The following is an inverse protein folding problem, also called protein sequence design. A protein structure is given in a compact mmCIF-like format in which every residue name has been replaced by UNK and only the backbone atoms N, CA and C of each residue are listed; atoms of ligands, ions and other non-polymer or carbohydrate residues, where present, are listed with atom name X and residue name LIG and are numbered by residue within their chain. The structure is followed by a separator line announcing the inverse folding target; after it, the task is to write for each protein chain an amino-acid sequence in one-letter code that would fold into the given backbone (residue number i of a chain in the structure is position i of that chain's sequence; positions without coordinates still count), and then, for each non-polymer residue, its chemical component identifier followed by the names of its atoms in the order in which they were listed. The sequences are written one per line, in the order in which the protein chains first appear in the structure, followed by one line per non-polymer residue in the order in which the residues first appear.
data_IF_017493817668
#
_entry.id   IF_017493817668
#
_cell.length_a   1.000
_cell.length_b   1.000
_cell.length_c   1.000
_cell.angle_alpha   90.00
_cell.angle_beta   90.00
_cell.angle_gamma   90.00
#
_symmetry.space_group_name_H-M   'P 1'
#
loop_
_entity.id
_entity.type
_entity.pdbx_description
1 polymer ?
#
# COMPACT_ATOMS: atom_id res chain seq x y z
N UNK A 1 -4.57 21.53 -2.17
CA UNK A 1 -3.75 20.30 -3.47
C UNK A 1 -4.69 20.92 -4.67
N UNK A 2 -3.74 21.31 -5.49
CA UNK A 2 -3.89 21.44 -6.71
C UNK A 2 -4.40 20.31 -8.04
N UNK A 3 -5.86 20.17 -8.24
CA UNK A 3 -6.86 19.16 -8.46
C UNK A 3 -5.55 19.46 -10.13
N UNK A 4 -5.14 18.30 -10.64
CA UNK A 4 -4.55 18.41 -11.73
C UNK A 4 -3.13 18.69 -12.28
N UNK A 5 -2.74 19.15 -11.22
CA UNK A 5 -1.09 19.36 -11.04
C UNK A 5 -0.14 18.52 -10.31
N UNK A 6 0.76 17.44 -10.76
CA UNK A 6 1.73 17.06 -9.70
C UNK A 6 2.40 18.38 -9.17
N UNK A 7 2.45 18.25 -7.72
CA UNK A 7 3.73 19.39 -7.35
C UNK A 7 5.25 18.98 -7.70
N UNK A 8 5.57 20.74 -7.42
CA UNK A 8 6.99 20.44 -8.66
C UNK A 8 8.02 19.52 -7.33
N UNK A 9 7.60 19.28 -6.11
CA UNK A 9 8.25 18.28 -5.54
C UNK A 9 8.24 16.85 -5.84
N UNK A 10 6.85 16.34 -6.26
CA UNK A 10 6.26 14.99 -6.87
C UNK A 10 7.20 15.05 -7.83
N UNK A 11 7.00 15.82 -8.99
CA UNK A 11 7.77 16.01 -10.35
C UNK A 11 9.06 15.83 -9.92
N UNK A 12 10.36 16.09 -9.21
CA UNK A 12 11.11 16.02 -8.98
C UNK A 12 11.58 14.42 -8.74
N UNK A 13 10.69 13.52 -7.48
CA UNK A 13 11.05 12.56 -6.90
C UNK A 13 10.83 11.77 -7.86
N UNK A 14 9.12 12.10 -9.00
CA UNK A 14 9.34 10.98 -9.90
C UNK A 14 10.69 10.92 -10.86
N UNK A 15 10.98 12.40 -10.73
CA UNK A 15 12.29 12.21 -12.63
C UNK A 15 13.43 11.57 -11.68
N UNK A 16 13.38 11.51 -10.40
CA UNK A 16 14.57 10.94 -9.73
C UNK A 16 14.83 9.69 -9.25
N UNK A 17 13.48 8.63 -9.84
CA UNK A 17 13.30 7.81 -9.18
C UNK A 17 13.92 6.12 -10.68
N UNK A 18 13.65 5.54 -9.97
CA UNK A 18 14.63 4.06 -10.34
C UNK A 18 12.98 3.61 -11.19
N UNK A 19 13.53 2.54 -12.53
CA UNK A 19 12.66 2.12 -13.00
C UNK A 19 11.36 1.35 -12.47
N UNK A 20 11.80 0.89 -11.02
CA UNK A 20 10.73 0.32 -10.39
C UNK A 20 9.87 0.92 -9.57
N UNK A 21 10.18 2.18 -9.00
CA UNK A 21 9.66 3.71 -8.58
C UNK A 21 8.43 4.13 -9.69
N UNK A 22 9.22 4.12 -11.04
CA UNK A 22 8.42 4.47 -12.02
C UNK A 22 7.05 4.06 -11.99
N UNK A 23 7.33 2.75 -12.63
CA UNK A 23 6.21 1.68 -12.50
C UNK A 23 5.02 1.60 -11.56
N UNK A 24 5.33 1.95 -10.24
CA UNK A 24 4.84 2.45 -9.29
C UNK A 24 3.76 3.41 -9.29
N UNK A 25 4.78 4.31 -9.37
CA UNK A 25 4.05 5.77 -9.50
C UNK A 25 2.90 5.79 -10.58
N UNK A 26 3.47 5.47 -11.77
CA UNK A 26 2.16 5.03 -12.97
C UNK A 26 1.22 4.08 -12.99
N UNK A 27 1.49 3.23 -12.14
CA UNK A 27 0.43 2.28 -11.39
C UNK A 27 -1.13 2.92 -10.36
N UNK A 28 -0.10 4.39 -9.50
CA UNK A 28 -0.76 4.89 -8.83
C UNK A 28 -1.51 6.00 -9.76
N UNK A 29 -1.01 6.42 -10.70
CA UNK A 29 -1.51 7.95 -11.21
C UNK A 29 -2.48 7.02 -12.23
N UNK A 30 -2.31 6.13 -12.92
CA UNK A 30 -3.33 4.85 -13.45
C UNK A 30 -4.66 4.79 -12.58
N UNK A 31 -4.61 4.34 -11.66
CA UNK A 31 -5.64 4.07 -10.71
C UNK A 31 -6.03 4.71 -9.91
N UNK A 32 -5.81 5.55 -9.74
CA UNK A 32 -6.77 6.92 -9.19
C UNK A 32 -6.95 7.94 -10.56
N UNK A 33 -6.50 7.92 -11.18
CA UNK A 33 -6.79 9.11 -12.40
C UNK A 33 -6.48 10.43 -12.20
N UNK A 34 -5.17 10.39 -11.78
CA UNK A 34 -4.58 11.57 -11.24
C UNK A 34 -4.05 12.52 -12.27
N UNK A 35 -4.03 11.90 -13.82
CA UNK A 35 -3.33 12.24 -14.97
C UNK A 35 -4.85 13.17 -15.46
N UNK A 36 -6.08 12.57 -15.21
CA UNK A 36 -7.19 13.06 -15.78
C UNK A 36 -7.72 13.70 -15.19
N UNK A 37 -7.44 14.77 -13.82
CA UNK A 37 -7.79 15.61 -13.40
C UNK A 37 -7.79 15.17 -11.15
N UNK A 38 -7.52 14.30 -11.54
CA UNK A 38 -7.81 13.78 -9.59
C UNK A 38 -8.44 13.23 -9.54
N UNK A 39 -8.90 12.71 -8.61
CA UNK A 39 -10.73 11.92 -7.66
C UNK A 39 -11.37 13.08 -7.19
N UNK A 40 -12.59 13.41 -7.53
CA UNK A 40 -13.36 14.55 -7.30
C UNK A 40 -13.72 14.38 -5.33
N UNK A 41 -13.48 13.26 -5.08
CA UNK A 41 -13.10 12.59 -3.72
C UNK A 41 -12.16 13.12 -2.42
N UNK A 42 -10.76 13.25 -3.30
CA UNK A 42 -9.92 13.90 -2.63
C UNK A 42 -10.14 15.61 -2.76
N UNK A 43 -10.13 15.43 -1.32
CA UNK A 43 -10.14 17.20 -0.59
C UNK A 43 -9.10 17.67 0.03
N UNK A 44 -8.90 19.11 0.30
CA UNK A 44 -7.76 19.25 1.48
C UNK A 44 -8.10 18.38 2.48
N UNK A 45 -9.45 18.87 2.85
CA UNK A 45 -9.77 17.98 4.31
C UNK A 45 -9.45 17.15 4.44
N UNK A 46 -9.62 16.10 3.44
CA UNK A 46 -9.35 14.56 3.42
C UNK A 46 -8.40 14.42 3.89
N UNK A 47 -7.20 15.18 2.94
CA UNK A 47 -5.55 14.62 2.70
C UNK A 47 -5.18 15.37 4.63
N UNK A 48 -5.69 16.21 4.97
CA UNK A 48 -5.53 16.73 6.33
C UNK A 48 -5.78 15.58 7.43
N UNK A 49 -7.12 15.25 7.71
CA UNK A 49 -7.29 14.09 8.33
C UNK A 49 -6.67 12.54 8.11
N UNK A 50 -6.36 12.65 6.85
CA UNK A 50 -5.61 11.50 6.67
C UNK A 50 -4.84 11.52 7.58
N UNK A 51 -3.24 12.85 7.40
CA UNK A 51 -2.19 13.06 8.18
C UNK A 51 -2.33 13.23 9.66
N UNK A 52 -3.23 13.79 10.03
CA UNK A 52 -3.78 14.02 11.32
C UNK A 52 -3.64 12.74 12.29
N UNK A 53 -4.50 11.55 11.72
CA UNK A 53 -4.72 10.24 11.86
C UNK A 53 -3.49 9.35 12.00
N UNK A 54 -2.75 9.54 10.71
CA UNK A 54 -1.22 8.64 10.81
C UNK A 54 -0.75 8.81 12.23
N UNK A 55 -0.60 10.65 12.32
CA UNK A 55 0.33 11.11 13.54
C UNK A 55 0.12 11.00 14.77
N UNK A 56 -1.20 10.97 15.39
CA UNK A 56 -1.84 10.94 16.45
C UNK A 56 -2.08 9.30 16.92
N UNK A 57 -2.30 8.31 15.93
CA UNK A 57 -2.76 6.95 16.50
C UNK A 57 -2.03 6.02 16.29
N UNK A 58 -1.90 5.64 17.88
CA UNK A 58 -1.08 4.76 18.13
C UNK A 58 -0.81 3.42 17.73
N UNK A 59 -0.39 2.81 17.09
CA UNK A 59 -0.52 1.97 16.47
C UNK A 59 -0.12 0.50 18.00
N UNK A 60 -1.19 -0.82 17.28
CA UNK A 60 -1.08 -1.90 18.74
C UNK A 60 -0.44 -2.74 18.38
N UNK A 61 0.21 -3.95 18.41
CA UNK A 61 0.87 -4.96 18.35
C UNK A 61 0.38 -6.48 19.01
N UNK A 62 0.27 -7.31 17.98
CA UNK A 62 -0.43 -8.81 18.97
C UNK A 62 -1.51 -8.71 19.03
N UNK A 63 -2.30 -8.21 18.19
CA UNK A 63 -3.81 -7.98 18.37
C UNK A 63 -4.32 -9.32 17.66
N UNK A 64 -5.15 -9.87 18.36
CA UNK A 64 -5.63 -11.07 18.06
C UNK A 64 -6.94 -11.07 17.92
N UNK A 65 -7.46 -11.68 16.66
CA UNK A 65 -8.86 -11.34 16.24
C UNK A 65 -9.09 -13.31 15.87
N UNK A 66 -10.01 -13.79 17.23
CA UNK A 66 -10.31 -15.15 17.07
C UNK A 66 -10.99 -15.64 15.54
N UNK A 67 -11.26 -16.44 15.33
CA UNK A 67 -11.84 -17.50 14.45
C UNK A 67 -11.13 -16.42 12.88
N UNK A 68 -10.81 -15.95 12.85
CA UNK A 68 -10.17 -14.94 11.51
C UNK A 68 -8.61 -15.15 11.07
N UNK A 69 -8.31 -16.18 10.33
CA UNK A 69 -6.87 -15.98 9.19
C UNK A 69 -6.32 -14.54 8.96
N UNK A 70 -5.01 -14.38 9.39
CA UNK A 70 -4.95 -12.49 8.94
C UNK A 70 -3.65 -13.20 7.73
N UNK A 71 -4.10 -12.65 6.82
CA UNK A 71 -2.68 -12.61 6.04
C UNK A 71 -2.11 -11.18 5.69
N UNK A 72 -0.69 -11.08 6.05
CA UNK A 72 0.18 -9.92 6.04
C UNK A 72 0.63 -10.64 4.21
N UNK A 73 0.67 -9.50 3.50
CA UNK A 73 1.79 -9.49 1.93
C UNK A 73 2.67 -8.30 1.85
N UNK A 74 3.83 -8.85 2.21
CA UNK A 74 4.55 -7.72 2.76
C UNK A 74 5.93 -7.28 1.29
N UNK A 75 5.86 -6.05 1.65
CA UNK A 75 6.78 -5.61 0.09
C UNK A 75 7.82 -5.85 0.55
N UNK A 76 9.13 -6.44 0.45
CA UNK A 76 10.79 -6.44 1.25
C UNK A 76 11.46 -5.53 0.47
N UNK A 77 11.06 -4.58 -0.41
CA UNK A 77 12.24 -3.43 -0.64
C UNK A 77 11.71 -2.15 0.09
N UNK A 78 10.52 -2.29 1.24
CA UNK A 78 10.37 -1.58 2.46
C UNK A 78 11.28 -1.79 3.24
N UNK A 79 12.11 -2.60 3.42
CA UNK A 79 13.03 -2.93 4.53
C UNK A 79 12.76 -3.12 5.62
N UNK A 80 13.57 -4.11 6.35
CA UNK A 80 13.91 -4.83 7.92
C UNK A 80 12.60 -4.09 8.97
N UNK A 81 13.13 -2.59 8.75
CA UNK A 81 12.24 -2.07 9.96
C UNK A 81 10.92 -1.98 9.98
N UNK A 82 10.43 -1.62 7.94
CA UNK A 82 9.14 -1.57 8.48
C UNK A 82 8.10 -3.31 8.43
N UNK A 83 9.01 -4.63 7.68
CA UNK A 83 8.78 -5.70 8.56
C UNK A 83 8.65 -6.17 9.47
N UNK A 84 9.23 -5.45 10.73
CA UNK A 84 9.23 -6.17 12.01
C UNK A 84 7.99 -5.43 12.49
N UNK A 85 7.88 -4.13 12.04
CA UNK A 85 6.58 -3.14 12.46
C UNK A 85 5.00 -3.67 11.60
N UNK A 86 5.32 -4.17 10.79
CA UNK A 86 4.27 -4.51 10.04
C UNK A 86 3.72 -5.55 9.92
N UNK A 87 4.75 -7.05 10.12
CA UNK A 87 4.29 -8.27 10.23
C UNK A 87 4.41 -8.83 11.78
N UNK A 88 3.85 -7.22 12.77
CA UNK A 88 3.90 -8.05 14.34
C UNK A 88 2.42 -7.55 14.27
N UNK A 89 1.81 -6.45 14.21
CA UNK A 89 0.32 -5.89 14.51
C UNK A 89 -0.87 -6.86 14.53
N UNK A 90 -0.76 -8.28 14.56
CA UNK A 90 -1.48 -9.21 14.39
C UNK A 90 -0.79 -10.34 15.17
N UNK A 91 -1.74 -11.44 16.01
CA UNK A 91 -1.09 -12.32 16.11
C UNK A 91 -0.79 -13.49 15.63
N UNK A 92 0.51 -13.89 15.17
CA UNK A 92 0.12 -15.14 14.34
C UNK A 92 -0.06 -15.03 12.64
N UNK A 93 0.45 -13.63 11.97
CA UNK A 93 -0.30 -14.11 10.66
C UNK A 93 0.43 -14.86 9.78
N UNK A 94 -0.18 -15.05 8.88
CA UNK A 94 0.38 -15.93 7.68
C UNK A 94 1.34 -15.03 6.63
N UNK A 95 2.21 -14.84 6.86
CA UNK A 95 3.18 -13.78 6.37
C UNK A 95 3.71 -14.04 4.84
N UNK A 96 3.49 -13.39 3.58
CA UNK A 96 3.72 -13.93 1.98
C UNK A 96 4.76 -12.35 1.75
N UNK A 97 6.20 -12.44 1.36
CA UNK A 97 7.18 -11.47 0.82
C UNK A 97 7.45 -11.51 -0.76
N UNK A 98 6.89 -10.26 -0.79
CA UNK A 98 6.93 -10.48 -2.19
C UNK A 98 7.96 -8.97 -2.18
N UNK A 99 9.34 -9.55 -3.44
CA UNK A 99 10.49 -8.52 -3.18
C UNK A 99 10.30 -7.47 -4.66
N UNK A 100 9.29 -6.67 -3.87
CA UNK A 100 8.55 -5.35 -4.55
C UNK A 100 8.38 -4.44 -3.79
N UNK A 101 8.12 -3.12 -4.38
CA UNK A 101 7.88 -1.92 -3.30
C UNK A 101 6.28 -1.89 -2.89
N UNK A 102 6.47 -0.76 -1.97
CA UNK A 102 5.05 -0.53 -1.14
C UNK A 102 4.05 -0.76 -2.31
N UNK A 103 3.04 -1.55 -1.90
CA UNK A 103 1.72 -1.56 -3.04
C UNK A 103 1.91 -1.68 -4.55
N UNK A 104 2.89 -2.37 -4.43
CA UNK A 104 3.50 -2.53 -5.83
C UNK A 104 3.06 -4.06 -6.87
N UNK A 105 2.58 -4.97 -5.50
CA UNK A 105 1.71 -6.35 -6.08
C UNK A 105 0.69 -5.43 -6.58
N UNK A 106 -0.13 -4.84 -5.75
CA UNK A 106 -1.84 -4.44 -5.95
C UNK A 106 -1.92 -3.46 -7.45
N UNK A 107 -1.08 -1.95 -7.38
CA UNK A 107 -0.89 -1.79 -8.60
C UNK A 107 -0.38 -2.12 -9.53
N UNK A 108 0.71 -3.10 -9.65
CA UNK A 108 1.37 -3.05 -10.80
C UNK A 108 1.16 -4.58 -11.41
N UNK A 109 0.41 -4.98 -10.75
CA UNK A 109 0.67 -6.63 -10.99
C UNK A 109 -0.64 -7.46 -10.28
N UNK A 110 -2.20 -6.77 -11.04
CA UNK A 110 -3.25 -7.24 -10.58
C UNK A 110 -3.33 -8.61 -10.90
N UNK A 111 -3.34 -9.01 -11.90
CA UNK A 111 -3.38 -10.76 -11.94
C UNK A 111 -2.55 -11.70 -11.30
N UNK A 112 -1.41 -11.12 -10.30
CA UNK A 112 -0.58 -11.76 -9.29
C UNK A 112 -1.14 -11.36 -7.90
N UNK A 113 -1.70 -10.23 -7.71
CA UNK A 113 -2.57 -9.92 -6.37
C UNK A 113 -3.56 -11.11 -6.87
N UNK A 114 -4.50 -10.79 -7.34
CA UNK A 114 -6.15 -11.75 -7.65
C UNK A 114 -5.31 -13.49 -7.36
N UNK A 115 -4.49 -13.76 -7.46
CA UNK A 115 -3.82 -15.31 -7.38
C UNK A 115 -3.75 -15.17 -5.97
N UNK A 116 -3.17 -14.46 -5.36
CA UNK A 116 -2.26 -14.73 -3.90
C UNK A 116 -3.60 -14.32 -3.16
N UNK A 117 -4.64 -13.58 -3.17
CA UNK A 117 -5.86 -13.36 -2.75
C UNK A 117 -6.57 -14.84 -2.69
N UNK A 118 -6.71 -15.04 -3.81
CA UNK A 118 -7.64 -16.63 -3.66
C UNK A 118 -7.34 -17.80 -3.11
N UNK A 119 -5.62 -17.99 -3.45
CA UNK A 119 -4.86 -18.81 -2.37
C UNK A 119 -5.33 -18.74 -1.11
N UNK A 120 -4.94 -17.32 -0.35
CA UNK A 120 -5.52 -16.99 0.94
C UNK A 120 -7.10 -17.92 1.65
N UNK A 121 -7.90 -17.28 0.35
CA UNK A 121 -9.31 -17.82 0.76
C UNK A 121 -9.79 -19.17 0.64
N UNK A 122 -9.00 -19.92 -0.67
CA UNK A 122 -9.69 -21.42 -0.40
C UNK A 122 -8.21 -22.20 0.47
N UNK A 123 -6.89 -21.37 1.06
CA UNK A 123 -6.41 -22.23 2.47
C UNK A 123 -7.04 -22.44 3.80
N UNK A 124 -8.00 -21.05 3.69
CA UNK A 124 -8.99 -21.17 5.19
C UNK A 124 -10.12 -22.03 4.66
N UNK A 125 -10.84 -22.41 4.09
CA UNK A 125 -11.81 -23.42 3.44
C UNK A 125 -11.07 -25.23 4.10
N UNK A 126 -9.87 -25.58 4.45
CA UNK A 126 -9.35 -26.51 4.67
C UNK A 126 -8.94 -26.33 6.00
#
# INVERSE_FOLDING_TARGET
VHTGKLSKFMQKKINEADESRKKLIDGFVNMFGIDKGGSPWITKQSVYNQFYSDLVTKVQHGIDVPGTTIHVFYATKMGRKYEKRYCTYFKNPDIRRHNMQHEELFCCHSAEWVKEVKKSVEGDRQ
#
